data_IF_814916216639
#
_entry.id   IF_814916216639
#
_cell.length_a   1.000
_cell.length_b   1.000
_cell.length_c   1.000
_cell.angle_alpha   90.00
_cell.angle_beta   90.00
_cell.angle_gamma   90.00
#
_symmetry.space_group_name_H-M   'P 1'
#
loop_
_entity.id
_entity.type
_entity.pdbx_description
1 polymer ?
#
# COMPACT_ATOMS: atom_id res chain seq x y z
N UNK A 1 3.27 22.24 0.94
CA UNK A 1 3.24 20.89 -0.02
C UNK A 1 1.66 20.62 -0.50
N UNK A 2 1.39 20.76 -1.85
CA UNK A 2 -0.09 20.32 -1.81
C UNK A 2 -0.49 19.31 -1.46
N UNK A 3 -1.41 19.09 -0.49
CA UNK A 3 -2.17 17.47 -0.45
C UNK A 3 -2.45 17.11 -2.20
N UNK A 4 -1.80 15.67 -1.89
CA UNK A 4 -1.98 14.60 -3.35
C UNK A 4 -3.78 14.46 -2.92
N UNK A 5 -4.58 15.21 -4.23
CA UNK A 5 -5.92 14.73 -4.61
C UNK A 5 -5.91 13.34 -4.29
N UNK A 6 -4.97 12.46 -4.87
CA UNK A 6 -5.13 11.22 -4.42
C UNK A 6 -4.96 10.04 -3.66
N UNK A 7 -5.44 8.39 -3.86
CA UNK A 7 -5.18 7.84 -2.74
C UNK A 7 -5.19 6.88 -3.36
N UNK A 8 -4.02 5.34 -3.10
CA UNK A 8 -3.51 4.43 -3.56
C UNK A 8 -4.66 3.30 -2.39
N UNK A 9 -5.07 2.35 -3.41
CA UNK A 9 -5.78 1.29 -2.68
C UNK A 9 -5.24 0.26 -3.18
N UNK A 10 -4.41 -0.77 -1.82
CA UNK A 10 -3.77 -2.12 -2.65
C UNK A 10 -4.54 -3.13 -2.04
N UNK A 11 -5.19 -4.38 -2.83
CA UNK A 11 -6.02 -5.09 -2.83
C UNK A 11 -5.30 -6.15 -2.49
N UNK A 12 -5.14 -6.71 -1.20
CA UNK A 12 -4.17 -8.18 -0.71
C UNK A 12 -5.32 -9.18 -1.20
N UNK A 13 -5.06 -10.33 -1.96
CA UNK A 13 -6.01 -11.50 -2.13
C UNK A 13 -6.03 -12.31 -0.49
N UNK A 14 -7.17 -12.40 -0.13
CA UNK A 14 -7.22 -13.35 1.04
C UNK A 14 -7.90 -14.60 0.31
N UNK A 15 -7.52 -15.81 1.44
CA UNK A 15 -8.37 -17.16 1.11
C UNK A 15 -9.83 -17.20 0.47
N UNK A 16 -10.31 -16.07 0.66
CA UNK A 16 -11.66 -16.31 0.09
C UNK A 16 -12.00 -15.96 -1.52
N UNK A 17 -10.81 -14.84 -2.13
CA UNK A 17 -10.72 -14.87 -3.17
C UNK A 17 -10.07 -15.65 -3.75
N UNK A 18 -9.19 -16.83 -3.50
CA UNK A 18 -8.69 -17.69 -3.94
C UNK A 18 -9.64 -19.40 -3.90
N UNK A 19 -10.79 -18.82 -3.12
CA UNK A 19 -11.86 -20.21 -3.02
C UNK A 19 -12.64 -19.78 -4.05
N UNK A 20 -13.17 -18.21 -4.37
CA UNK A 20 -14.27 -17.61 -5.52
C UNK A 20 -12.93 -18.16 -6.74
N UNK A 21 -12.17 -17.86 -7.15
CA UNK A 21 -11.24 -18.23 -8.17
C UNK A 21 -11.00 -20.10 -8.62
N UNK A 22 -11.38 -20.73 -7.13
CA UNK A 22 -11.39 -22.09 -7.74
C UNK A 22 -12.92 -22.46 -8.00
N UNK A 23 -13.77 -21.81 -7.30
CA UNK A 23 -15.02 -21.76 -7.91
C UNK A 23 -15.09 -21.43 -9.46
N UNK A 24 -14.97 -20.65 -9.70
CA UNK A 24 -14.93 -20.16 -11.24
C UNK A 24 -14.62 -21.19 -12.27
N UNK A 25 -12.99 -21.91 -11.99
CA UNK A 25 -12.51 -22.99 -12.63
C UNK A 25 -11.98 -24.19 -11.57
N UNK A 26 -12.90 -25.47 -11.95
CA UNK A 26 -12.69 -26.21 -11.13
C UNK A 26 -11.43 -26.98 -11.60
N UNK A 27 -10.91 -27.35 -12.93
CA UNK A 27 -9.52 -27.97 -13.75
C UNK A 27 -8.95 -26.83 -13.63
N UNK A 28 -8.08 -25.49 -13.15
CA UNK A 28 -7.30 -24.87 -14.02
C UNK A 28 -6.78 -25.38 -12.51
N UNK A 29 -5.23 -25.26 -12.55
CA UNK A 29 -3.75 -24.95 -11.84
C UNK A 29 -3.60 -23.61 -11.14
N UNK A 30 -4.34 -23.64 -10.03
CA UNK A 30 -4.94 -21.95 -9.64
C UNK A 30 -3.46 -21.79 -8.78
N UNK A 31 -2.97 -20.71 -8.58
CA UNK A 31 -1.53 -20.43 -7.79
C UNK A 31 -1.77 -20.28 -6.32
N UNK A 32 -1.03 -20.96 -5.63
CA UNK A 32 -1.20 -20.66 -4.04
C UNK A 32 -1.23 -19.40 -3.40
N UNK A 33 -1.85 -19.08 -2.52
CA UNK A 33 -2.00 -18.11 -1.71
C UNK A 33 -0.79 -16.80 -1.89
N UNK A 34 0.59 -17.15 -1.32
CA UNK A 34 1.58 -16.82 -1.32
C UNK A 34 1.88 -15.75 -2.71
N UNK A 35 1.70 -16.64 -3.81
CA UNK A 35 1.49 -16.64 -5.38
C UNK A 35 0.88 -15.21 -5.40
N UNK A 36 -0.30 -15.24 -5.24
CA UNK A 36 -1.49 -14.12 -5.06
C UNK A 36 -1.16 -13.06 -4.85
N UNK A 37 -0.35 -13.26 -2.88
CA UNK A 37 0.21 -12.35 -2.24
C UNK A 37 1.29 -10.97 -2.45
N UNK A 38 2.18 -12.21 -3.73
CA UNK A 38 3.62 -11.98 -4.06
C UNK A 38 3.76 -10.39 -4.26
N UNK A 39 2.59 -9.85 -5.55
CA UNK A 39 2.95 -9.16 -5.87
C UNK A 39 1.37 -8.66 -6.14
N UNK A 40 0.58 -7.54 -5.12
CA UNK A 40 -0.36 -7.36 -5.17
C UNK A 40 -0.75 -5.99 -6.60
N UNK A 41 -1.63 -5.84 -6.97
CA UNK A 41 -2.10 -4.36 -7.37
C UNK A 41 -2.78 -3.09 -6.78
N UNK A 42 -2.18 -2.49 -6.80
CA UNK A 42 -2.24 -0.94 -6.52
C UNK A 42 -3.34 -0.36 -7.43
N UNK A 43 -4.47 0.80 -7.17
CA UNK A 43 -5.16 1.33 -7.68
C UNK A 43 -5.49 2.80 -6.84
N UNK A 44 -5.06 3.75 -8.10
CA UNK A 44 -5.64 5.49 -7.72
C UNK A 44 -6.91 5.48 -7.80
N UNK A 45 -7.68 6.29 -6.12
CA UNK A 45 -8.69 7.13 -6.42
C UNK A 45 -8.78 8.11 -5.45
N UNK A 46 -9.63 8.66 -6.20
CA UNK A 46 -9.97 10.15 -5.41
C UNK A 46 -9.88 10.11 -4.11
N UNK A 47 -8.94 11.24 -3.23
CA UNK A 47 -8.89 11.26 -2.12
C UNK A 47 -10.01 11.64 -1.86
N UNK A 48 -10.86 11.41 -0.27
CA UNK A 48 -11.80 11.85 0.19
C UNK A 48 -11.45 12.37 1.77
N UNK A 49 -12.28 13.07 2.45
CA UNK A 49 -11.92 13.35 3.82
C UNK A 49 -12.30 12.73 4.93
N UNK A 50 -13.50 12.21 4.36
CA UNK A 50 -14.83 11.07 5.46
C UNK A 50 -14.18 9.81 4.59
N UNK A 51 -14.52 8.33 5.83
CA UNK A 51 -14.36 7.20 5.39
C UNK A 51 -15.12 6.43 4.25
N UNK A 52 -16.75 7.06 4.40
CA UNK A 52 -17.75 6.59 4.26
C UNK A 52 -17.63 7.39 2.62
N UNK A 53 -17.53 8.45 2.21
CA UNK A 53 -17.37 9.08 0.70
C UNK A 53 -16.05 7.76 0.39
N UNK A 54 -14.96 7.54 0.17
CA UNK A 54 -13.68 6.58 -0.04
C UNK A 54 -14.52 5.23 -0.42
N UNK A 55 -15.49 5.09 1.06
CA UNK A 55 -15.80 3.16 0.65
C UNK A 55 -17.13 3.56 -0.60
N UNK A 56 -17.42 4.87 -0.92
CA UNK A 56 -19.02 4.71 -1.61
C UNK A 56 -17.77 5.20 -3.57
N UNK A 57 -16.59 5.47 -3.27
CA UNK A 57 -15.59 5.56 -4.58
C UNK A 57 -14.72 4.49 -4.95
N UNK A 58 -14.78 3.35 -3.94
CA UNK A 58 -14.39 2.09 -4.26
C UNK A 58 -15.69 1.18 -4.32
N UNK A 59 -16.40 1.40 -3.92
CA UNK A 59 -17.94 0.42 -4.31
C UNK A 59 -18.13 0.89 -5.72
N UNK A 60 -18.18 2.24 -6.29
CA UNK A 60 -18.10 2.59 -7.82
C UNK A 60 -17.44 2.43 -8.56
N UNK A 61 -15.80 1.49 -8.03
CA UNK A 61 -15.41 0.73 -8.87
C UNK A 61 -14.87 -0.67 -8.70
N UNK A 62 -15.43 -0.80 -7.45
CA UNK A 62 -15.48 -2.60 -7.51
C UNK A 62 -15.82 -3.52 -8.44
N UNK A 63 -16.47 -3.30 -9.62
CA UNK A 63 -16.33 -4.54 -10.43
C UNK A 63 -15.26 -4.41 -11.68
N UNK A 64 -14.78 -2.89 -11.96
CA UNK A 64 -13.96 -2.95 -12.71
C UNK A 64 -12.55 -3.36 -11.64
N UNK A 65 -12.26 -3.16 -10.51
CA UNK A 65 -11.27 -3.60 -9.81
C UNK A 65 -11.30 -5.47 -9.85
N UNK A 66 -12.39 -5.61 -9.37
CA UNK A 66 -12.54 -7.66 -9.09
C UNK A 66 -12.40 -8.21 -10.44
N UNK A 67 -13.03 -7.31 -11.75
CA UNK A 67 -13.00 -7.86 -13.11
C UNK A 67 -11.53 -8.05 -13.27
N UNK A 68 -10.59 -7.04 -13.17
CA UNK A 68 -9.23 -7.10 -12.98
C UNK A 68 -8.43 -7.82 -12.53
N UNK A 69 -8.58 -8.04 -11.12
CA UNK A 69 -8.48 -9.02 -10.28
C UNK A 69 -8.57 -10.56 -11.05
N UNK A 70 -9.41 -10.71 -11.23
CA UNK A 70 -10.02 -12.32 -11.53
C UNK A 70 -9.09 -12.30 -12.86
N UNK A 71 -9.42 -11.35 -14.06
CA UNK A 71 -8.41 -11.56 -15.46
C UNK A 71 -7.46 -11.41 -15.17
N UNK A 72 -6.50 -11.23 -14.11
CA UNK A 72 -4.64 -11.45 -14.27
C UNK A 72 -4.50 -12.65 -13.92
N UNK A 73 -5.62 -13.62 -12.96
CA UNK A 73 -5.37 -14.95 -12.59
C UNK A 73 -5.62 -15.84 -13.96
N UNK A 74 -6.69 -15.60 -14.09
CA UNK A 74 -7.68 -16.87 -15.00
C UNK A 74 -7.23 -16.13 -16.59
N UNK A 75 -6.73 -15.32 -16.53
CA UNK A 75 -6.53 -14.64 -18.09
C UNK A 75 -7.52 -13.79 -19.11
N UNK A 76 -7.43 -13.04 -20.03
CA UNK A 76 -8.98 -12.44 -20.79
C UNK A 76 -9.75 -12.99 -21.24
N UNK A 77 -9.92 -14.78 -21.17
CA UNK A 77 -11.09 -15.30 -21.29
C UNK A 77 -12.07 -15.58 -20.01
N UNK A 78 -11.63 -15.53 -18.73
CA UNK A 78 -12.41 -15.59 -18.09
C UNK A 78 -14.28 -15.03 -18.08
N UNK A 79 -15.12 -15.84 -18.48
CA UNK A 79 -15.98 -15.24 -19.30
C UNK A 79 -17.48 -15.33 -18.56
N UNK A 80 -17.61 -15.46 -16.86
CA UNK A 80 -18.05 -15.60 -16.53
C UNK A 80 -18.67 -14.32 -16.27
N UNK A 81 -20.01 -14.08 -15.90
CA UNK A 81 -20.60 -12.85 -15.06
C UNK A 81 -20.26 -12.94 -13.73
N UNK A 82 -19.68 -11.58 -13.28
CA UNK A 82 -19.62 -11.65 -12.14
C UNK A 82 -20.50 -10.88 -11.13
N UNK A 83 -21.17 -12.21 -10.98
CA UNK A 83 -22.22 -12.20 -10.04
C UNK A 83 -22.11 -11.74 -8.59
N UNK A 84 -20.80 -10.52 -8.25
CA UNK A 84 -20.69 -10.72 -7.02
C UNK A 84 -20.91 -9.38 -6.25
N UNK A 85 -21.66 -9.51 -5.35
CA UNK A 85 -21.68 -8.36 -4.91
C UNK A 85 -20.40 -7.57 -4.19
N UNK A 86 -20.91 -6.00 -3.65
CA UNK A 86 -19.60 -5.61 -3.15
C UNK A 86 -19.14 -6.29 -1.73
N UNK A 87 -20.27 -6.79 -1.29
CA UNK A 87 -19.61 -7.49 0.29
C UNK A 87 -18.79 -8.54 -0.02
N UNK A 88 -18.89 -9.69 -1.33
CA UNK A 88 -18.62 -10.62 -1.68
C UNK A 88 -16.84 -10.13 -2.40
N UNK A 89 -16.41 -8.75 -3.00
CA UNK A 89 -15.37 -8.32 -3.10
C UNK A 89 -15.19 -7.46 -1.51
N UNK A 90 -15.53 -7.39 -0.78
CA UNK A 90 -14.40 -6.87 0.62
C UNK A 90 -14.26 -8.50 1.32
N UNK A 91 -14.78 -9.36 1.10
CA UNK A 91 -14.85 -10.80 1.98
C UNK A 91 -13.19 -11.03 1.05
N UNK A 92 -13.02 -10.78 -0.03
CA UNK A 92 -11.90 -11.27 -0.57
C UNK A 92 -10.56 -10.52 -0.82
N UNK A 93 -10.77 -9.27 -0.64
CA UNK A 93 -9.47 -8.83 -0.42
C UNK A 93 -9.37 -7.97 0.83
N UNK A 94 -8.48 -7.45 1.60
CA UNK A 94 -7.69 -6.88 2.15
C UNK A 94 -7.56 -5.59 1.89
N UNK A 95 -7.92 -4.38 2.09
CA UNK A 95 -7.21 -3.07 1.88
C UNK A 95 -6.37 -2.31 2.54
N UNK A 96 -5.51 -1.72 1.42
CA UNK A 96 -4.55 -1.08 2.33
C UNK A 96 -4.40 0.39 1.58
N UNK A 97 -4.97 1.22 2.43
CA UNK A 97 -5.24 2.70 1.65
C UNK A 97 -3.88 3.64 2.32
N UNK A 98 -3.30 4.27 1.35
CA UNK A 98 -2.16 5.05 1.45
C UNK A 98 -2.23 6.49 0.41
N UNK A 99 -2.87 7.47 1.53
CA UNK A 99 -2.73 9.15 0.95
C UNK A 99 -1.43 9.77 0.49
N UNK A 100 -0.53 9.36 1.29
CA UNK A 100 1.10 9.80 1.09
C UNK A 100 1.58 9.34 -0.06
N UNK A 101 1.24 10.13 -1.24
CA UNK A 101 2.09 9.30 -2.54
C UNK A 101 3.44 10.56 -2.81
N UNK A 102 4.67 10.07 -2.97
CA UNK A 102 5.68 10.49 -3.82
C UNK A 102 6.02 10.04 -5.61
N UNK A 103 5.69 11.37 -5.92
CA UNK A 103 5.58 11.07 -7.67
C UNK A 103 7.32 11.11 -7.92
N UNK A 104 7.43 10.14 -8.60
CA UNK A 104 8.87 10.33 -9.19
C UNK A 104 8.78 10.06 -10.64
N UNK A 105 8.04 10.06 -11.52
CA UNK A 105 7.08 10.12 -12.67
C UNK A 105 6.58 11.23 -13.23
N UNK A 106 6.36 12.18 -14.29
CA UNK A 106 6.05 13.48 -14.27
C UNK A 106 4.70 13.80 -14.12
N UNK A 107 3.67 12.81 -13.84
CA UNK A 107 2.37 12.49 -13.72
C UNK A 107 1.93 11.15 -13.02
N UNK A 108 0.73 11.36 -12.42
CA UNK A 108 0.73 9.84 -11.26
C UNK A 108 0.01 8.91 -12.45
N UNK A 109 -0.91 9.69 -13.38
CA UNK A 109 -1.20 8.48 -15.15
C UNK A 109 -0.21 8.05 -15.46
N UNK A 110 1.11 8.14 -15.87
CA UNK A 110 2.25 7.84 -16.09
C UNK A 110 2.86 6.52 -15.29
N UNK A 111 3.05 6.85 -13.83
CA UNK A 111 3.07 5.65 -13.07
C UNK A 111 2.15 4.48 -13.41
N UNK A 112 3.02 3.76 -13.34
CA UNK A 112 2.70 1.89 -13.93
C UNK A 112 3.04 1.07 -12.53
N UNK A 113 4.09 1.50 -12.00
CA UNK A 113 4.58 0.78 -10.53
C UNK A 113 4.76 1.28 -9.83
N UNK A 114 4.45 1.02 -8.36
CA UNK A 114 5.09 1.68 -7.34
C UNK A 114 5.60 0.83 -6.27
N UNK A 115 5.96 1.40 -5.14
CA UNK A 115 6.95 1.01 -3.86
C UNK A 115 6.43 1.37 -2.46
N UNK A 116 6.21 0.71 -1.87
CA UNK A 116 5.29 0.87 -0.20
C UNK A 116 6.56 1.21 0.56
N UNK A 117 6.42 1.77 1.43
CA UNK A 117 7.74 2.21 2.52
C UNK A 117 6.99 2.20 3.49
N UNK A 118 6.88 0.88 4.52
CA UNK A 118 6.42 0.60 5.72
C UNK A 118 7.14 0.48 6.64
N UNK A 119 6.67 1.06 7.70
CA UNK A 119 7.28 0.88 9.17
C UNK A 119 7.74 -0.43 9.93
N UNK A 120 8.76 -1.00 9.64
CA UNK A 120 8.51 -2.38 10.74
C UNK A 120 8.08 -2.13 12.29
N UNK A 121 7.77 -2.86 12.76
CA UNK A 121 7.60 -3.52 14.35
C UNK A 121 8.82 -2.38 15.03
N UNK A 122 9.71 -3.15 14.83
CA UNK A 122 10.85 -2.48 15.79
C UNK A 122 10.81 -0.86 15.64
N UNK A 123 10.53 -0.25 14.78
CA UNK A 123 10.45 1.46 14.50
C UNK A 123 9.62 1.47 15.55
N UNK A 124 7.93 0.90 14.82
CA UNK A 124 6.86 1.49 16.05
C UNK A 124 7.14 1.55 17.63
N UNK A 125 8.34 0.25 18.11
CA UNK A 125 8.00 -0.19 19.42
C UNK A 125 9.11 0.75 19.57
N UNK A 126 10.31 1.24 18.91
CA UNK A 126 11.02 2.60 19.67
C UNK A 126 10.31 3.66 19.59
N UNK A 127 9.44 4.15 18.99
CA UNK A 127 8.80 5.70 18.80
C UNK A 127 8.03 5.72 20.29
N UNK A 128 7.31 3.80 20.62
CA UNK A 128 6.71 3.70 21.75
C UNK A 128 7.48 4.21 22.95
N UNK A 129 8.18 4.05 23.29
CA UNK A 129 9.17 3.85 24.06
C UNK A 129 10.34 5.16 24.23
N UNK A 130 10.25 6.11 23.13
CA UNK A 130 10.68 7.35 22.89
C UNK A 130 9.67 8.13 23.59
N UNK A 131 8.51 8.00 23.79
CA UNK A 131 7.45 8.73 24.00
C UNK A 131 6.87 8.41 25.48
N UNK A 132 6.93 7.40 25.89
CA UNK A 132 6.54 6.74 27.48
C UNK A 132 7.96 7.42 28.38
N UNK A 133 8.70 8.14 27.87
CA UNK A 133 9.79 8.66 28.37
C UNK A 133 9.71 10.78 28.68
N UNK A 134 8.35 10.90 27.93
CA UNK A 134 8.05 12.15 27.64
C UNK A 134 6.68 12.38 28.14
N UNK A 135 6.42 12.49 29.83
CA UNK A 135 5.09 13.16 30.06
C UNK A 135 4.04 14.30 29.58
N UNK A 136 4.86 14.88 29.18
CA UNK A 136 3.51 15.93 27.93
C UNK A 136 3.31 15.18 26.69
N UNK A 137 4.11 13.91 26.26
CA UNK A 137 3.82 14.09 25.13
C UNK A 137 2.61 12.48 24.61
N UNK A 138 1.74 12.25 26.00
CA UNK A 138 1.25 11.05 26.41
C UNK A 138 0.12 11.42 25.78
N UNK A 139 -0.50 13.14 25.50
CA UNK A 139 -1.67 13.52 25.05
C UNK A 139 -1.41 13.33 23.60
N UNK A 140 -0.53 13.43 23.01
CA UNK A 140 -0.44 13.58 21.47
C UNK A 140 -0.38 12.69 20.69
N UNK A 141 -0.05 11.05 21.34
CA UNK A 141 -0.09 10.32 21.00
C UNK A 141 -1.27 9.22 21.19
N UNK A 142 -1.97 9.62 22.13
CA UNK A 142 -3.36 8.80 22.37
C UNK A 142 -4.14 9.55 21.23
N UNK A 143 -3.76 10.26 20.21
CA UNK A 143 -4.37 10.76 18.71
C UNK A 143 -3.94 10.13 17.23
N UNK A 144 -3.03 9.43 17.82
CA UNK A 144 -2.38 8.67 16.75
C UNK A 144 -2.62 7.05 16.69
N UNK A 145 -3.60 6.31 15.93
CA UNK A 145 -3.63 4.94 16.23
C UNK A 145 -2.08 4.15 15.29
N UNK A 146 -1.55 3.83 16.38
CA UNK A 146 -0.24 2.84 15.47
C UNK A 146 -0.90 1.74 14.62
N UNK A 147 -2.11 1.29 14.77
CA UNK A 147 -2.42 0.53 13.55
C UNK A 147 -2.28 1.45 12.14
N UNK A 148 -2.99 2.62 12.12
CA UNK A 148 -3.37 3.48 11.24
C UNK A 148 -1.65 4.05 10.79
N UNK A 149 -0.63 4.32 11.43
CA UNK A 149 0.64 4.41 11.16
C UNK A 149 0.79 3.45 10.06
N UNK A 150 1.18 1.91 10.67
CA UNK A 150 0.99 0.72 10.07
C UNK A 150 0.81 0.99 8.61
N UNK A 151 -0.90 1.33 8.54
CA UNK A 151 -1.77 0.79 7.91
C UNK A 151 -1.54 1.65 6.59
N UNK A 152 -1.34 3.25 6.71
CA UNK A 152 -1.37 4.11 5.76
C UNK A 152 0.52 4.14 5.89
N UNK A 153 1.25 4.00 4.71
CA UNK A 153 2.63 3.85 4.29
C UNK A 153 2.58 5.56 3.55
N UNK A 154 4.18 5.59 3.36
CA UNK A 154 4.25 6.41 2.07
C UNK A 154 4.47 5.43 0.80
N UNK A 155 3.83 5.76 -0.13
CA UNK A 155 3.99 5.56 -1.66
C UNK A 155 4.74 6.04 -2.45
N UNK A 156 6.04 5.45 -3.22
CA UNK A 156 7.03 5.92 -4.44
C UNK A 156 6.59 5.55 -5.29
N UNK A 157 6.07 6.55 -6.43
CA UNK A 157 5.28 5.89 -7.55
C UNK A 157 6.35 6.22 -8.51
N UNK A 158 7.19 4.94 -9.42
CA UNK A 158 8.39 5.11 -9.93
C UNK A 158 7.97 3.85 -11.14
N UNK A 159 8.66 4.34 -12.32
CA UNK A 159 8.68 2.89 -13.56
C UNK A 159 9.84 2.87 -12.86
N UNK A 160 10.34 1.03 -12.90
CA UNK A 160 11.33 0.46 -13.08
C UNK A 160 11.54 -0.30 -14.07
N UNK A 161 12.68 -0.01 -15.26
CA UNK A 161 12.47 -1.43 -16.09
C UNK A 161 12.66 -2.44 -15.76
N UNK A 162 13.63 -2.70 -14.67
CA UNK A 162 13.89 -3.86 -14.23
C UNK A 162 13.77 -4.01 -12.52
N UNK A 163 13.07 -4.48 -12.20
CA UNK A 163 13.40 -4.99 -10.47
C UNK A 163 15.00 -4.79 -9.62
N UNK A 164 15.84 -5.21 -10.36
CA UNK A 164 17.06 -4.99 -9.96
C UNK A 164 17.78 -3.41 -9.91
N UNK A 165 16.77 -2.26 -10.24
CA UNK A 165 17.02 -0.98 -10.43
C UNK A 165 16.71 -0.80 -8.67
N UNK A 166 15.48 -1.47 -8.32
CA UNK A 166 14.81 -1.07 -7.31
C UNK A 166 15.77 -1.16 -6.01
N UNK A 167 16.62 -1.97 -5.63
CA UNK A 167 17.94 -1.77 -4.71
C UNK A 167 18.84 -0.17 -4.68
N UNK A 168 19.78 -0.64 -5.82
CA UNK A 168 20.37 0.98 -5.81
C UNK A 168 19.43 2.17 -6.28
N UNK A 169 18.36 1.69 -6.37
CA UNK A 169 17.30 3.20 -6.25
C UNK A 169 16.96 3.73 -4.57
N UNK A 170 16.84 2.75 -3.92
CA UNK A 170 16.43 2.61 -2.55
C UNK A 170 17.95 3.14 -1.89
N UNK A 171 19.14 2.93 -2.59
CA UNK A 171 20.09 3.06 -1.62
C UNK A 171 20.60 4.46 -1.90
N UNK A 172 20.09 5.23 -3.08
CA UNK A 172 20.31 6.39 -3.36
C UNK A 172 19.15 7.44 -2.46
N UNK A 173 18.32 7.07 -2.41
CA UNK A 173 17.04 7.74 -1.89
C UNK A 173 16.44 7.41 -0.41
N UNK A 174 17.01 6.63 0.40
CA UNK A 174 16.90 6.20 1.73
C UNK A 174 16.90 7.53 2.85
N UNK A 175 17.16 7.87 2.72
CA UNK A 175 17.77 9.56 3.28
C UNK A 175 16.50 10.29 3.17
N UNK A 176 16.28 10.83 2.06
CA UNK A 176 15.05 11.62 1.86
C UNK A 176 13.91 10.67 2.08
N UNK A 177 13.62 9.58 1.60
CA UNK A 177 12.17 8.44 2.08
C UNK A 177 12.67 8.45 3.72
N UNK A 178 13.76 8.05 4.06
CA UNK A 178 13.30 8.49 5.90
C UNK A 178 12.97 9.45 5.89
N UNK A 179 13.28 10.56 6.09
CA UNK A 179 12.60 11.97 6.25
C UNK A 179 11.31 11.65 6.01
N UNK A 180 10.72 12.00 4.95
CA UNK A 180 9.74 11.89 4.75
C UNK A 180 8.44 10.67 5.16
N UNK A 181 8.93 10.13 5.63
CA UNK A 181 8.38 8.75 6.38
C UNK A 181 8.00 9.25 7.73
N UNK A 182 9.39 9.93 8.62
CA UNK A 182 9.31 10.13 9.96
C UNK A 182 8.53 11.57 10.02
N UNK A 183 8.39 12.24 9.44
CA UNK A 183 7.86 13.88 9.59
C UNK A 183 6.28 13.49 9.37
N UNK A 184 5.97 12.71 9.00
CA UNK A 184 4.73 11.97 8.70
C UNK A 184 4.46 11.06 10.04
N UNK A 185 5.10 10.73 10.79
CA UNK A 185 4.94 9.64 11.78
C UNK A 185 5.22 10.73 13.35
N UNK A 186 6.30 11.30 13.18
CA UNK A 186 6.68 12.51 14.61
C UNK A 186 7.34 13.60 13.63
N UNK A 187 6.55 14.94 14.13
CA UNK A 187 7.18 15.97 14.07
C UNK A 187 8.57 16.83 14.44
N UNK A 188 8.82 15.99 15.45
CA UNK A 188 10.48 16.39 16.33
C UNK A 188 11.44 15.69 15.44
N UNK A 189 12.10 15.89 14.57
CA UNK A 189 13.07 15.53 14.04
C UNK A 189 14.37 15.12 15.45
N UNK A 190 14.24 15.67 16.10
CA UNK A 190 15.51 15.29 17.19
C UNK A 190 15.38 13.98 17.76
N UNK A 191 13.90 13.53 17.88
CA UNK A 191 13.32 12.27 18.04
C UNK A 191 13.13 11.10 17.21
N UNK A 192 14.09 11.11 16.35
CA UNK A 192 14.17 10.58 15.07
C UNK A 192 15.15 9.37 15.51
N UNK A 193 15.12 8.41 15.62
CA UNK A 193 16.28 7.42 15.01
C UNK A 193 17.39 7.60 14.13
N UNK A 194 18.57 7.61 14.73
CA UNK A 194 19.61 7.96 13.81
C UNK A 194 19.50 6.85 12.65
N UNK A 195 19.45 6.93 11.58
CA UNK A 195 19.84 6.32 10.51
C UNK A 195 21.00 6.77 9.26
N UNK A 196 21.89 6.48 9.36
CA UNK A 196 23.58 6.71 8.59
C UNK A 196 23.88 6.02 7.27
N UNK A 197 22.98 4.66 7.39
CA UNK A 197 22.76 3.77 6.63
C UNK A 197 21.86 2.73 5.44
N UNK A 198 22.06 2.33 4.41
CA UNK A 198 20.72 1.68 3.92
C UNK A 198 20.37 0.51 4.87
N UNK A 199 21.73 0.16 5.40
CA UNK A 199 21.14 -0.92 6.06
C UNK A 199 20.39 -1.21 7.18
N UNK A 200 20.70 -0.16 8.21
CA UNK A 200 20.15 0.62 9.23
C UNK A 200 18.41 1.19 8.89
N UNK A 201 18.07 1.47 7.58
CA UNK A 201 16.70 2.02 7.01
C UNK A 201 16.11 0.74 7.06
N UNK A 202 17.21 -0.60 6.33
CA UNK A 202 16.36 -1.75 6.27
C UNK A 202 15.77 -2.39 7.56
N UNK A 203 16.08 -1.95 8.27
CA UNK A 203 16.41 -2.72 10.10
C UNK A 203 14.71 -1.72 10.12
N UNK A 204 14.69 -0.93 10.12
CA UNK A 204 13.48 -0.09 10.25
C UNK A 204 12.39 0.44 9.40
N UNK A 205 12.68 -0.32 8.10
CA UNK A 205 11.71 -0.08 7.54
C UNK A 205 11.73 -1.39 6.15
N UNK A 206 10.37 -1.75 5.98
CA UNK A 206 10.42 -3.33 4.80
C UNK A 206 9.81 -2.11 3.85
N UNK A 207 10.55 -3.07 2.58
CA UNK A 207 9.48 -2.14 0.99
C UNK A 207 8.94 -3.34 0.31
N UNK A 208 7.59 -2.81 0.12
CA UNK A 208 6.73 -3.49 -0.72
C UNK A 208 6.74 -3.14 -1.88
N UNK A 209 6.86 -4.22 -3.11
CA UNK A 209 6.77 -3.83 -4.73
C UNK A 209 5.74 -4.44 -5.08
N UNK A 210 4.82 -3.57 -5.70
CA UNK A 210 3.65 -3.53 -6.87
C UNK A 210 4.16 -3.08 -8.24
N UNK A 211 4.13 -3.68 -8.98
CA UNK A 211 4.40 -3.97 -10.29
C UNK A 211 3.51 -3.69 -11.26
N UNK A 212 2.30 -3.34 -10.49
CA UNK A 212 1.12 -2.87 -11.55
C UNK A 212 0.45 -1.82 -10.45
N UNK A 213 -0.03 -0.46 -11.13
CA UNK A 213 -0.46 0.62 -10.84
C UNK A 213 -1.47 0.66 -11.73
N UNK A 214 -2.69 0.42 -11.23
CA UNK A 214 -4.25 0.70 -12.41
C UNK A 214 -5.00 2.19 -12.44
N UNK A 215 -5.15 2.87 -12.73
CA UNK A 215 -5.54 4.40 -13.01
C UNK A 215 -7.02 3.70 -13.12
N UNK A 216 -7.54 4.00 -12.15
CA UNK A 216 -9.54 4.09 -12.19
C UNK A 216 -10.18 5.22 -13.22
N UNK A 217 -10.05 6.83 -13.19
CA UNK A 217 -10.26 7.41 -13.67
C UNK A 217 -9.56 8.02 -14.84
#
# INVERSE_FOLDING_TARGET
MKQSQWEIVILKPTSVFLSFLASQLPESELPDLKMLQTDTTAYTIRKHQDEEATLDEIERYFPKMFRHEICRWLGSRARNEIEASFLDFLCCFKFELHSQIVLMEPSLQEGRQLICIKPRSVLLKWMKSSVEQDEELTTVLKQVNLSQLAENATVVVKNFNHLAEIKPFLKQYYQPIFKTEMLRMCDSAEQWPAVDSYETFNRYFAVEIHTQLVHLH
#
